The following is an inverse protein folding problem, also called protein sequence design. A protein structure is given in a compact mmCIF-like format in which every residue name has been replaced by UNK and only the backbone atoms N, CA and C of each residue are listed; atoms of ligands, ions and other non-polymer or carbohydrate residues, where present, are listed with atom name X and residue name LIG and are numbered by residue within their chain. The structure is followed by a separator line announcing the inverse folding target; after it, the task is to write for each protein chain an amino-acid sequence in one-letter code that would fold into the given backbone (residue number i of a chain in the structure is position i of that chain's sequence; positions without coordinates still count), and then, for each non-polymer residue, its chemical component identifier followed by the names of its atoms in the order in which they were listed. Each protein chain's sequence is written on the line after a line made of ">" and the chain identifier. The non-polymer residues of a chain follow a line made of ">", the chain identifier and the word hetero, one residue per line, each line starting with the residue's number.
data_IF_025462881012
#
_entry.id   IF_025462881012
#
_cell.length_a   1.000
_cell.length_b   1.000
_cell.length_c   1.000
_cell.angle_alpha   90.00
_cell.angle_beta   90.00
_cell.angle_gamma   90.00
#
_symmetry.space_group_name_H-M   'P 1'
#
loop_
_entity.id
_entity.type
_entity.pdbx_description
1 polymer ?
#
# COMPACT_ATOMS: atom_id res chain seq x y z
N UNK A 1 13.61 4.76 -3.99
CA UNK A 1 12.86 4.09 -4.75
C UNK A 1 11.66 4.75 -4.46
N UNK A 2 10.54 4.58 -5.51
CA UNK A 2 9.21 5.08 -5.25
C UNK A 2 8.08 3.90 -5.33
N UNK A 3 6.63 3.85 -4.52
CA UNK A 3 6.28 2.88 -4.59
C UNK A 3 4.46 3.32 -4.51
N UNK A 4 4.21 2.85 -5.47
CA UNK A 4 2.75 3.09 -5.71
C UNK A 4 1.68 2.45 -4.61
N UNK A 5 1.26 2.57 -4.09
CA UNK A 5 0.20 2.07 -3.04
C UNK A 5 -1.39 2.70 -3.35
N UNK A 6 -1.98 1.68 -3.82
CA UNK A 6 -3.86 1.73 -3.52
C UNK A 6 -4.46 1.85 -2.35
N UNK A 7 -5.02 2.82 -2.49
CA UNK A 7 -5.56 2.61 -0.84
C UNK A 7 -7.01 2.07 -0.78
N UNK A 8 -7.45 2.02 -1.87
CA UNK A 8 -8.86 1.45 -2.18
C UNK A 8 -8.79 0.45 -3.20
N UNK A 9 -10.12 -0.83 -3.11
CA UNK A 9 -10.27 -1.92 -4.29
C UNK A 9 -10.53 -1.12 -5.58
N UNK A 10 -11.42 0.06 -5.66
CA UNK A 10 -11.56 0.65 -7.01
C UNK A 10 -10.23 0.59 -7.63
N UNK A 11 -9.44 0.79 -6.93
CA UNK A 11 -7.73 2.08 -7.77
C UNK A 11 -7.95 3.17 -7.63
N UNK A 12 -8.68 3.78 -7.09
CA UNK A 12 -9.23 5.10 -7.31
C UNK A 12 -8.92 6.41 -6.13
N UNK A 13 -7.90 5.75 -5.07
CA UNK A 13 -7.24 6.38 -4.50
C UNK A 13 -5.91 5.42 -4.80
N UNK A 14 -5.09 6.37 -4.61
CA UNK A 14 -3.34 5.69 -4.69
C UNK A 14 -2.66 6.47 -3.65
N UNK A 15 -1.51 6.63 -3.29
CA UNK A 15 -0.49 7.16 -2.45
C UNK A 15 1.19 6.73 -3.15
N UNK A 16 1.77 7.59 -2.99
CA UNK A 16 3.41 7.24 -3.65
C UNK A 16 4.25 7.29 -2.25
N UNK A 17 4.79 6.38 -1.95
CA UNK A 17 5.69 6.41 -0.51
C UNK A 17 7.07 5.73 -0.92
N UNK A 18 8.09 6.92 -0.48
CA UNK A 18 8.88 6.98 -0.76
C UNK A 18 9.81 5.79 -0.16
N UNK A 19 10.75 4.67 -0.46
CA UNK A 19 11.15 3.80 0.05
C UNK A 19 12.95 3.63 0.05
N UNK A 20 14.06 3.17 0.52
CA UNK A 20 15.10 3.03 1.13
C UNK A 20 15.12 1.13 1.01
N UNK A 21 16.35 0.59 0.94
CA UNK A 21 16.54 -0.98 1.06
C UNK A 21 15.73 -1.28 2.31
N UNK A 22 15.93 -0.32 3.31
CA UNK A 22 15.72 -0.74 4.99
C UNK A 22 14.28 -0.43 5.27
N UNK A 23 13.56 0.22 4.16
CA UNK A 23 12.06 0.51 5.07
C UNK A 23 11.63 -1.12 4.50
N UNK A 24 10.56 -1.26 5.54
CA UNK A 24 9.85 -2.51 5.51
C UNK A 24 8.55 -2.24 5.54
N UNK A 25 8.10 -3.45 5.01
CA UNK A 25 6.35 -2.90 4.75
C UNK A 25 5.54 -2.86 5.68
N UNK A 26 6.12 -3.08 6.79
CA UNK A 26 4.85 -2.43 8.39
C UNK A 26 5.43 -1.31 8.21
N UNK A 27 6.32 -0.29 7.95
CA UNK A 27 5.66 1.25 8.03
C UNK A 27 5.32 1.64 6.54
N UNK A 28 5.20 0.96 5.07
CA UNK A 28 4.05 1.32 4.17
C UNK A 28 3.05 0.84 5.10
N UNK A 29 2.80 -0.20 5.42
CA UNK A 29 1.12 -0.42 6.14
C UNK A 29 0.66 0.77 6.99
N UNK A 30 1.39 1.03 8.10
CA UNK A 30 1.27 2.17 9.31
C UNK A 30 0.92 3.74 8.91
N UNK A 31 1.71 3.93 7.57
CA UNK A 31 1.70 5.00 6.42
C UNK A 31 0.44 4.83 5.45
N UNK A 32 0.03 4.44 5.25
CA UNK A 32 -1.28 3.88 4.51
C UNK A 32 -2.88 3.66 5.22
N UNK A 33 -2.91 3.30 6.57
CA UNK A 33 -3.65 2.82 7.13
C UNK A 33 -4.52 3.87 7.53
N UNK A 34 -5.71 3.93 7.51
CA UNK A 34 -6.45 4.75 7.77
C UNK A 34 -7.00 4.91 9.69
N UNK A 35 -7.07 6.26 10.15
CA UNK A 35 -7.23 6.24 11.75
C UNK A 35 -8.52 5.56 11.78
N UNK A 36 -8.34 5.03 13.09
CA UNK A 36 -9.45 3.63 13.22
C UNK A 36 -9.47 2.35 12.41
N UNK A 37 -8.93 2.14 11.48
CA UNK A 37 -8.63 0.98 10.87
C UNK A 37 -8.40 -0.01 11.61
N UNK A 38 -8.95 -1.29 11.80
CA UNK A 38 -8.14 -2.67 11.69
C UNK A 38 -7.87 -3.73 11.08
N UNK A 39 -7.22 -4.46 10.89
CA UNK A 39 -6.25 -4.95 9.99
C UNK A 39 -6.32 -4.97 8.64
N UNK A 40 -5.27 -3.83 8.63
CA UNK A 40 -4.64 -3.14 7.00
C UNK A 40 -3.55 -4.88 6.93
N UNK A 41 -3.55 -5.19 5.71
CA UNK A 41 -2.52 -5.76 5.06
C UNK A 41 -2.32 -5.45 3.15
N UNK A 42 -0.59 -5.19 3.28
CA UNK A 42 -0.50 -4.78 2.06
C UNK A 42 -0.16 -6.23 0.91
N UNK A 43 -0.82 -5.92 -0.15
CA UNK A 43 -0.87 -7.02 -1.39
C UNK A 43 -0.62 -6.65 -2.42
N UNK A 44 0.54 -7.52 -3.10
CA UNK A 44 1.07 -6.86 -4.31
C UNK A 44 0.04 -7.11 -5.33
N UNK A 45 0.04 -6.14 -6.32
CA UNK A 45 -1.00 -6.34 -7.84
C UNK A 45 0.09 -5.92 -8.69
N UNK A 46 0.02 -7.02 -9.91
CA UNK A 46 0.70 -7.10 -11.08
C UNK A 46 -0.12 -6.58 -12.01
N UNK A 47 -0.07 -5.55 -12.70
CA UNK A 47 -0.43 -4.70 -13.95
C UNK A 47 0.80 -4.83 -15.13
N UNK A 48 0.98 -6.08 -15.84
CA UNK A 48 1.64 -5.71 -16.65
C UNK A 48 3.07 -5.97 -15.87
N UNK A 49 3.78 -5.05 -16.88
CA UNK A 49 5.29 -4.45 -16.43
C UNK A 49 5.83 -4.06 -15.00
N UNK A 50 4.23 -3.29 -14.51
CA UNK A 50 4.64 -2.84 -13.23
C UNK A 50 4.10 -3.40 -11.93
N UNK A 51 4.52 -3.38 -10.47
CA UNK A 51 4.44 -3.91 -9.59
C UNK A 51 3.61 -2.64 -8.63
N UNK A 52 2.84 -2.90 -8.24
CA UNK A 52 2.33 -2.20 -7.11
C UNK A 52 1.53 -2.66 -6.14
N UNK A 53 1.11 -1.93 -4.88
CA UNK A 53 0.94 -2.57 -3.69
C UNK A 53 -0.64 -2.44 -3.51
N UNK A 54 -1.89 -2.84 -2.77
CA UNK A 54 -3.07 -2.41 -2.50
C UNK A 54 -3.04 -2.68 -0.68
N UNK A 55 -3.10 -1.52 0.03
CA UNK A 55 -3.57 -1.94 0.99
C UNK A 55 -4.98 -2.42 1.40
N UNK A 56 -5.30 -3.42 2.02
CA UNK A 56 -6.53 -3.58 2.05
C UNK A 56 -6.99 -4.05 3.49
N UNK A 57 -8.17 -3.10 4.15
CA UNK A 57 -8.57 -2.91 5.18
C UNK A 57 -9.69 -4.22 5.42
N UNK A 58 -9.63 -5.25 6.29
CA UNK A 58 -10.33 -6.77 6.54
C UNK A 58 -11.60 -5.93 7.66
N UNK A 59 -12.65 -5.98 6.99
CA UNK A 59 -13.66 -5.29 8.26
C UNK A 59 -14.15 -6.62 8.47
#
# INVERSE_FOLDING_TARGET
>A
MILTVFLSDNQQLLTEVPITPETLCKYVVEFCKEAGESGCHLAEVWRGKGMSLLAHTVH
#
